data_IF_547432799555
#
_entry.id   IF_547432799555
#
_cell.length_a   1.000
_cell.length_b   1.000
_cell.length_c   1.000
_cell.angle_alpha   90.00
_cell.angle_beta   90.00
_cell.angle_gamma   90.00
#
_symmetry.space_group_name_H-M   'P 1'
#
loop_
_entity.id
_entity.type
_entity.pdbx_description
1 polymer ?
#
# COMPACT_ATOMS: atom_id res chain seq x y z
N UNK A 1 8.14 17.83 -32.28
CA UNK A 1 9.35 18.20 -31.57
C UNK A 1 10.40 17.15 -32.54
N UNK A 2 11.73 17.05 -31.38
CA UNK A 2 12.45 15.77 -31.41
C UNK A 2 12.38 14.38 -31.79
N UNK A 3 11.38 14.39 -30.60
CA UNK A 3 10.85 12.99 -30.59
C UNK A 3 10.50 12.26 -31.37
N UNK A 4 10.21 12.47 -32.73
CA UNK A 4 9.76 11.73 -34.35
C UNK A 4 10.92 10.96 -34.83
N UNK A 5 12.29 11.11 -34.11
CA UNK A 5 13.58 11.05 -34.97
C UNK A 5 14.26 10.13 -34.42
N UNK A 6 14.06 9.90 -32.69
CA UNK A 6 14.52 8.57 -32.37
C UNK A 6 14.39 7.43 -32.04
N UNK A 7 13.14 6.85 -33.17
CA UNK A 7 12.63 5.51 -33.37
C UNK A 7 13.93 4.27 -33.36
N UNK A 8 14.55 4.61 -32.49
CA UNK A 8 15.90 3.24 -32.35
C UNK A 8 15.26 2.12 -31.54
N UNK A 9 16.12 0.95 -32.14
CA UNK A 9 14.87 -0.55 -31.45
C UNK A 9 14.97 -0.22 -29.60
N UNK A 10 13.67 -0.10 -29.16
CA UNK A 10 13.17 -0.60 -27.46
C UNK A 10 12.51 -1.70 -27.73
N UNK A 11 13.14 -2.81 -27.34
CA UNK A 11 12.24 -4.18 -27.53
C UNK A 11 11.33 -4.39 -26.78
N UNK A 12 11.09 -3.65 -25.61
CA UNK A 12 10.15 -3.37 -25.01
C UNK A 12 9.83 -1.90 -24.60
N UNK A 13 9.01 -1.05 -24.52
CA UNK A 13 8.53 -0.11 -23.73
C UNK A 13 8.65 -0.04 -22.45
N UNK A 14 8.86 0.96 -21.42
CA UNK A 14 7.99 1.22 -20.11
C UNK A 14 7.06 1.52 -20.28
N UNK A 15 6.17 0.27 -19.68
CA UNK A 15 4.82 0.23 -19.75
C UNK A 15 4.24 1.89 -19.40
N UNK A 16 3.66 2.67 -19.84
CA UNK A 16 2.29 3.61 -19.29
C UNK A 16 1.76 3.30 -17.68
N UNK A 17 2.14 3.94 -16.77
CA UNK A 17 1.27 3.53 -15.52
C UNK A 17 0.98 5.54 -15.00
N UNK A 18 -0.04 5.33 -14.22
CA UNK A 18 -0.69 6.41 -13.82
C UNK A 18 0.12 7.54 -13.20
N UNK A 19 0.42 6.89 -11.79
CA UNK A 19 1.63 7.08 -11.21
C UNK A 19 2.92 7.73 -11.22
N UNK A 20 3.36 7.03 -12.85
CA UNK A 20 4.38 7.66 -13.52
C UNK A 20 4.07 9.00 -14.42
N UNK A 21 2.52 9.35 -14.77
CA UNK A 21 2.74 10.44 -15.05
C UNK A 21 2.24 11.51 -13.83
N UNK A 22 1.94 11.46 -12.91
CA UNK A 22 1.59 11.72 -11.84
C UNK A 22 3.16 12.27 -10.61
N UNK A 23 4.02 11.27 -11.09
CA UNK A 23 5.39 11.92 -10.57
C UNK A 23 6.08 12.92 -11.66
N UNK A 24 5.10 12.32 -12.73
CA UNK A 24 6.04 13.10 -14.23
C UNK A 24 5.92 15.20 -14.60
N UNK A 25 4.37 15.23 -13.89
CA UNK A 25 3.65 16.05 -14.02
C UNK A 25 3.82 17.60 -13.19
N UNK A 26 4.09 16.12 -11.81
CA UNK A 26 4.86 17.59 -10.46
C UNK A 26 6.21 18.11 -10.53
N UNK A 27 6.33 17.90 -11.41
CA UNK A 27 8.21 18.36 -11.26
C UNK A 27 8.39 19.01 -12.58
N UNK A 28 9.45 19.71 -12.22
CA UNK A 28 10.31 20.51 -13.71
C UNK A 28 10.43 19.61 -15.46
N UNK A 29 9.35 20.32 -16.14
CA UNK A 29 9.71 21.58 -16.07
C UNK A 29 8.13 22.16 -16.22
N UNK A 30 7.10 20.75 -16.01
CA UNK A 30 5.54 21.09 -15.89
C UNK A 30 5.49 22.32 -15.06
N UNK A 31 5.90 21.97 -13.48
CA UNK A 31 5.99 22.69 -13.02
C UNK A 31 6.73 23.62 -12.59
N UNK A 32 6.53 25.58 -12.40
CA UNK A 32 7.67 26.46 -12.48
C UNK A 32 8.03 26.34 -10.77
N UNK A 33 8.19 27.93 -10.64
CA UNK A 33 9.61 27.99 -9.61
C UNK A 33 8.36 28.17 -8.05
N UNK A 34 9.03 28.44 -7.32
CA UNK A 34 8.99 28.58 -6.11
C UNK A 34 8.27 29.93 -5.55
N UNK A 35 8.55 30.45 -4.42
CA UNK A 35 8.28 32.18 -4.59
C UNK A 35 10.17 32.56 -3.99
N UNK A 36 10.78 31.81 -3.74
CA UNK A 36 12.31 31.88 -3.33
C UNK A 36 13.05 31.51 -4.83
N UNK A 37 12.46 31.16 -6.12
CA UNK A 37 13.26 30.81 -7.25
C UNK A 37 13.74 29.70 -7.59
N UNK A 38 13.21 28.80 -6.36
CA UNK A 38 13.49 26.94 -6.44
C UNK A 38 12.77 26.17 -7.31
N UNK A 39 13.79 25.16 -8.33
CA UNK A 39 12.75 24.29 -9.12
C UNK A 39 12.32 22.80 -8.10
N UNK A 40 11.59 22.24 -8.23
CA UNK A 40 10.37 21.00 -7.84
C UNK A 40 11.33 19.95 -8.88
N UNK A 41 12.48 19.91 -8.83
CA UNK A 41 12.91 18.75 -9.26
C UNK A 41 12.94 17.32 -8.90
N UNK A 42 12.52 17.00 -7.83
CA UNK A 42 11.94 15.77 -7.12
C UNK A 42 10.83 15.81 -7.34
N UNK A 43 9.75 14.28 -7.24
CA UNK A 43 8.30 14.12 -6.74
C UNK A 43 8.77 13.66 -5.21
N UNK A 44 7.45 13.89 -5.08
CA UNK A 44 7.47 12.95 -3.39
C UNK A 44 6.07 11.68 -3.77
N UNK A 45 6.43 10.85 -3.14
CA UNK A 45 5.30 9.64 -2.86
C UNK A 45 3.61 10.37 -2.42
N UNK A 46 3.91 11.73 -1.69
CA UNK A 46 2.71 12.49 -1.63
C UNK A 46 2.06 13.11 -2.81
N UNK A 47 2.79 12.68 -3.65
CA UNK A 47 2.52 13.66 -5.43
C UNK A 47 0.74 12.48 -5.57
N UNK A 48 1.59 11.61 -5.68
CA UNK A 48 0.42 10.25 -5.57
C UNK A 48 -0.68 10.04 -4.76
N UNK A 49 -0.79 9.77 -3.13
CA UNK A 49 -1.53 10.08 -2.35
C UNK A 49 -2.27 11.33 -2.76
N UNK A 50 -1.73 12.57 -3.04
CA UNK A 50 -2.93 13.32 -2.97
C UNK A 50 -4.12 13.62 -4.50
N UNK A 51 -2.98 13.14 -5.38
CA UNK A 51 -3.71 12.95 -6.58
C UNK A 51 -4.89 11.58 -6.60
N UNK A 52 -4.92 10.98 -5.56
CA UNK A 52 -5.46 9.73 -5.46
C UNK A 52 -6.59 9.95 -4.23
N UNK A 53 -6.65 11.28 -3.82
CA UNK A 53 -7.11 11.85 -2.71
C UNK A 53 -7.00 12.28 -1.26
N UNK A 54 -5.82 11.37 -1.02
CA UNK A 54 -5.66 11.10 0.57
C UNK A 54 -6.03 12.56 1.33
N UNK A 55 -7.00 12.50 2.20
CA UNK A 55 -6.92 14.06 2.89
C UNK A 55 -5.69 14.33 3.83
N UNK A 56 -5.14 13.55 3.94
CA UNK A 56 -3.88 13.78 4.87
C UNK A 56 -2.58 13.91 3.86
N UNK A 57 -2.49 13.46 2.88
CA UNK A 57 -1.73 13.68 1.79
C UNK A 57 -1.96 15.14 1.08
N UNK A 58 -2.73 15.91 1.05
CA UNK A 58 -3.70 17.27 0.85
C UNK A 58 -2.88 18.00 1.45
N UNK A 59 -3.21 17.77 3.18
CA UNK A 59 -2.89 18.42 4.20
C UNK A 59 -1.22 18.59 4.45
N UNK A 60 -0.49 17.59 4.01
CA UNK A 60 0.74 17.32 3.95
C UNK A 60 1.51 18.43 2.47
N UNK A 61 1.30 18.10 1.66
CA UNK A 61 1.52 19.41 0.48
C UNK A 61 1.27 20.28 0.58
N UNK A 62 -0.07 20.88 1.41
CA UNK A 62 -0.24 21.93 1.97
C UNK A 62 0.78 22.59 2.49
N UNK A 63 0.89 21.77 4.06
CA UNK A 63 1.69 22.13 4.97
C UNK A 63 2.99 22.74 4.69
N UNK A 64 3.86 21.51 3.58
CA UNK A 64 4.99 21.60 3.43
C UNK A 64 5.33 22.21 2.00
N UNK A 65 4.48 23.37 1.46
CA UNK A 65 4.35 23.94 0.78
C UNK A 65 4.66 23.78 -0.63
N UNK A 66 4.30 22.93 -1.12
CA UNK A 66 4.57 22.21 -2.29
C UNK A 66 3.27 22.87 -3.14
N UNK A 67 2.18 23.38 -2.68
CA UNK A 67 0.67 24.44 -3.34
C UNK A 67 1.83 25.86 -4.02
N UNK A 68 2.90 25.98 -3.31
CA UNK A 68 3.68 27.73 -3.82
C UNK A 68 4.27 26.91 -4.77
N UNK A 69 4.89 26.25 -5.68
CA UNK A 69 5.35 26.32 -7.03
C UNK A 69 4.33 26.21 -7.65
N UNK A 70 4.71 27.33 -8.61
CA UNK A 70 4.34 27.57 -9.89
C UNK A 70 2.82 26.91 -10.58
N UNK A 71 2.23 27.08 -10.32
CA UNK A 71 1.51 25.58 -11.34
C UNK A 71 1.10 24.00 -10.62
N UNK A 72 1.64 23.91 -9.41
CA UNK A 72 1.38 23.00 -8.57
C UNK A 72 -0.39 22.31 -8.45
N UNK A 73 -0.88 23.52 -7.56
CA UNK A 73 -2.38 22.97 -7.27
C UNK A 73 -3.43 22.96 -8.69
N UNK A 74 -3.36 23.67 -10.14
CA UNK A 74 -3.65 23.53 -10.91
C UNK A 74 -3.31 21.87 -11.83
N UNK A 75 -2.44 21.52 -11.53
CA UNK A 75 -1.71 20.04 -12.09
C UNK A 75 -2.14 18.85 -11.35
N UNK A 76 -2.19 19.03 -9.97
CA UNK A 76 -2.48 18.25 -9.09
C UNK A 76 -4.03 18.25 -9.03
N UNK A 77 -4.70 19.13 -9.29
CA UNK A 77 -5.89 18.67 -9.46
C UNK A 77 -6.42 18.05 -11.12
N UNK A 78 -5.99 18.26 -11.72
CA UNK A 78 -5.24 17.97 -13.17
C UNK A 78 -5.79 16.15 -13.09
N UNK A 79 -4.66 15.83 -12.21
CA UNK A 79 -4.06 14.42 -12.10
C UNK A 79 -5.58 13.87 -11.17
N UNK A 80 -5.78 14.86 -9.85
CA UNK A 80 -7.13 14.27 -9.54
C UNK A 80 -8.04 14.04 -10.40
N UNK A 81 -8.44 14.70 -11.56
CA UNK A 81 -9.71 14.75 -12.47
C UNK A 81 -9.01 13.42 -13.09
N UNK A 82 -7.78 13.05 -13.37
CA UNK A 82 -7.68 12.25 -14.54
C UNK A 82 -8.49 10.47 -13.36
N UNK A 83 -7.81 10.70 -12.22
CA UNK A 83 -8.03 9.32 -11.59
C UNK A 83 -9.74 9.19 -11.21
N UNK A 84 -10.12 10.46 -10.95
CA UNK A 84 -11.93 10.44 -11.22
C UNK A 84 -12.71 10.06 -11.94
N UNK A 85 -11.78 10.15 -13.16
CA UNK A 85 -12.82 9.67 -14.66
C UNK A 85 -12.26 8.32 -14.97
N UNK A 86 -11.39 7.97 -14.34
CA UNK A 86 -11.42 6.25 -14.80
C UNK A 86 -12.80 4.91 -14.14
N UNK A 87 -13.06 4.87 -15.54
CA UNK A 87 -14.50 3.52 -15.01
C UNK A 87 -13.76 2.22 -14.87
N UNK A 88 -14.73 1.45 -14.24
CA UNK A 88 -14.74 0.43 -13.64
C UNK A 88 -13.97 -0.65 -14.91
N UNK A 89 -13.91 -0.37 -15.88
CA UNK A 89 -13.19 -1.02 -17.30
C UNK A 89 -11.70 -0.55 -16.84
N UNK A 90 -11.52 0.52 -17.00
CA UNK A 90 -9.69 1.38 -16.42
C UNK A 90 -9.37 0.79 -15.41
N UNK A 91 -9.98 1.07 -14.26
CA UNK A 91 -9.40 0.31 -13.42
C UNK A 91 -9.28 -1.36 -12.93
N UNK A 92 -10.40 -2.31 -13.89
CA UNK A 92 -10.09 -3.89 -13.70
C UNK A 92 -9.34 -4.00 -15.35
N UNK A 93 -8.57 -3.12 -15.84
CA UNK A 93 -7.53 -3.02 -17.71
C UNK A 93 -6.68 -4.19 -17.13
N UNK A 94 -6.07 -4.04 -15.98
CA UNK A 94 -4.40 -4.36 -15.37
C UNK A 94 -4.44 -4.83 -13.76
N UNK A 95 -3.99 -6.04 -13.37
CA UNK A 95 -3.70 -5.89 -11.99
C UNK A 95 -3.05 -4.89 -11.43
N UNK A 96 -2.02 -4.32 -12.19
CA UNK A 96 -1.51 -2.91 -11.11
C UNK A 96 -2.36 -1.96 -11.22
N UNK A 97 -3.57 -1.79 -11.99
CA UNK A 97 -4.56 -1.11 -11.82
C UNK A 97 -5.57 -1.60 -10.77
N UNK A 98 -5.81 -2.46 -10.50
CA UNK A 98 -6.82 -3.00 -9.59
C UNK A 98 -6.19 -2.85 -8.00
N UNK A 99 -4.55 -3.02 -7.94
CA UNK A 99 -4.06 -2.47 -6.83
C UNK A 99 -4.25 -1.14 -6.49
N UNK A 100 -3.52 -0.39 -7.37
CA UNK A 100 -3.83 0.97 -7.47
C UNK A 100 -5.38 1.52 -7.00
N UNK A 101 -6.74 0.69 -7.23
CA UNK A 101 -8.06 1.34 -7.06
C UNK A 101 -8.18 0.46 -5.57
N UNK A 102 -7.41 -0.42 -5.24
CA UNK A 102 -7.66 -0.73 -3.75
C UNK A 102 -7.07 0.10 -2.85
N UNK A 103 -5.71 1.33 -3.22
CA UNK A 103 -5.16 2.48 -2.63
C UNK A 103 -6.43 3.01 -2.52
N UNK A 104 -7.04 3.38 -3.64
CA UNK A 104 -8.02 4.47 -3.68
C UNK A 104 -8.89 4.45 -2.51
N UNK A 105 -9.79 3.05 -2.43
CA UNK A 105 -10.50 2.79 -1.94
C UNK A 105 -10.26 2.51 -0.27
N UNK A 106 -9.15 2.20 0.24
CA UNK A 106 -8.41 2.45 1.00
C UNK A 106 -7.98 3.53 1.92
N UNK A 107 -7.94 4.46 0.95
CA UNK A 107 -7.98 6.23 1.05
C UNK A 107 -9.17 7.16 1.20
N UNK A 108 -10.01 6.17 0.98
CA UNK A 108 -11.40 7.14 0.85
C UNK A 108 -11.56 7.43 2.54
N UNK A 109 -12.20 8.77 2.31
CA UNK A 109 -12.51 9.31 3.55
C UNK A 109 -13.48 7.94 4.46
N UNK A 110 -13.20 7.99 5.84
CA UNK A 110 -14.43 7.44 6.90
C UNK A 110 -14.96 8.74 7.36
N UNK A 111 -16.20 8.73 7.80
CA UNK A 111 -17.12 9.11 8.53
C UNK A 111 -17.94 8.53 9.29
N UNK A 112 -18.92 9.54 9.64
CA UNK A 112 -20.30 8.53 10.47
C UNK A 112 -20.74 7.24 10.31
N UNK A 113 -20.44 6.40 11.19
CA UNK A 113 -20.85 4.94 11.01
C UNK A 113 -19.40 3.78 11.13
N UNK A 114 -17.94 4.36 11.00
CA UNK A 114 -17.29 4.00 11.20
C UNK A 114 -16.33 4.26 12.73
N UNK A 115 -15.51 2.94 13.35
CA UNK A 115 -15.26 3.58 14.29
C UNK A 115 -14.68 4.78 14.66
N UNK A 116 -14.57 5.48 15.91
CA UNK A 116 -14.08 7.22 16.07
C UNK A 116 -12.38 7.24 15.73
N UNK A 117 -11.74 6.29 15.98
CA UNK A 117 -10.54 6.12 15.63
C UNK A 117 -9.85 6.94 14.06
N UNK A 118 -10.95 6.08 13.13
CA UNK A 118 -11.01 6.11 12.17
C UNK A 118 -11.07 7.56 11.23
N UNK A 119 -11.79 8.20 12.30
CA UNK A 119 -12.54 9.52 11.41
C UNK A 119 -11.03 10.77 12.25
N UNK A 120 -10.18 10.19 12.77
CA UNK A 120 -8.97 11.44 12.80
C UNK A 120 -7.88 11.44 12.23
N UNK A 121 -7.56 12.49 11.90
CA UNK A 121 -5.82 12.49 11.05
C UNK A 121 -4.86 11.88 11.52
N UNK A 122 -4.60 11.35 12.74
CA UNK A 122 -3.85 10.37 13.18
C UNK A 122 -3.97 9.33 12.53
N UNK A 123 -5.27 8.86 12.70
CA UNK A 123 -5.49 7.47 11.43
C UNK A 123 -5.64 7.84 10.15
N UNK A 124 -6.28 8.81 9.18
CA UNK A 124 -5.50 9.20 8.43
C UNK A 124 -4.08 9.40 7.75
N UNK A 125 -3.04 9.65 8.64
CA UNK A 125 -1.65 10.26 7.84
C UNK A 125 -1.01 8.29 8.67
N UNK A 126 -1.94 7.50 9.06
CA UNK A 126 -1.76 6.12 9.25
C UNK A 126 -2.19 5.08 7.70
N UNK A 127 -3.09 5.65 7.67
CA UNK A 127 -3.42 5.16 6.13
C UNK A 127 -2.90 5.67 4.94
N UNK A 128 -2.33 6.94 5.04
CA UNK A 128 -1.22 7.56 4.41
C UNK A 128 0.08 6.62 4.04
N UNK A 129 0.36 6.16 5.27
CA UNK A 129 1.62 5.12 5.19
C UNK A 129 1.21 4.26 4.63
N UNK A 130 0.49 3.53 5.03
CA UNK A 130 -0.18 2.39 4.35
C UNK A 130 -0.35 2.28 2.96
N UNK A 131 -1.31 2.90 2.59
CA UNK A 131 -0.85 3.60 1.43
C UNK A 131 0.22 3.78 0.84
N UNK A 132 1.46 4.53 0.92
CA UNK A 132 2.33 4.57 0.68
C UNK A 132 3.40 3.21 0.41
N UNK A 133 3.73 2.89 1.37
CA UNK A 133 4.46 1.67 1.93
C UNK A 133 3.71 0.52 0.50
N UNK A 134 2.76 0.72 0.57
CA UNK A 134 1.47 -0.74 -0.44
C UNK A 134 2.09 0.15 -1.81
N UNK A 135 2.16 1.19 -2.59
CA UNK A 135 2.47 1.70 -3.54
C UNK A 135 4.03 1.50 -3.65
N UNK A 136 5.20 1.93 -2.56
CA UNK A 136 6.25 1.64 -3.10
C UNK A 136 6.42 -0.08 -3.50
N UNK A 137 6.28 -0.89 -2.51
CA UNK A 137 5.97 -2.35 -2.68
C UNK A 137 5.52 -2.73 -3.95
N UNK A 138 4.09 -1.93 -5.08
CA UNK A 138 3.54 -1.90 -6.06
C UNK A 138 4.65 -1.73 -7.10
N UNK A 139 5.64 -0.81 -6.83
CA UNK A 139 6.77 -0.11 -7.67
C UNK A 139 7.90 -1.37 -7.75
N UNK A 140 7.96 -2.19 -6.34
CA UNK A 140 8.82 -2.68 -6.42
C UNK A 140 8.81 -4.25 -7.32
N UNK A 141 7.46 -4.53 -7.28
CA UNK A 141 7.22 -5.76 -7.57
C UNK A 141 6.74 -5.96 -9.36
N UNK A 142 6.89 -4.87 -9.75
CA UNK A 142 6.96 -4.17 -11.71
C UNK A 142 8.55 -4.32 -12.06
N UNK A 143 9.40 -4.46 -10.84
CA UNK A 143 10.97 -4.63 -11.13
C UNK A 143 11.47 -6.15 -10.72
N UNK A 144 11.59 -6.75 -11.39
CA UNK A 144 11.87 -9.01 -10.91
C UNK A 144 12.36 -9.15 -9.95
N UNK A 145 12.36 -9.88 -8.89
CA UNK A 145 12.75 -10.78 -8.34
C UNK A 145 14.07 -11.54 -8.08
N UNK A 146 14.89 -12.11 -6.91
CA UNK A 146 14.38 -12.77 -5.62
C UNK A 146 15.24 -12.92 -4.82
N UNK A 147 15.16 -13.02 -3.48
CA UNK A 147 16.21 -13.55 -2.28
C UNK A 147 15.38 -13.27 -0.52
N UNK A 148 15.59 -13.90 -0.10
CA UNK A 148 15.71 -15.47 0.68
C UNK A 148 15.30 -15.69 2.18
N UNK A 149 15.88 -17.08 2.17
CA UNK A 149 15.47 -17.56 3.14
C UNK A 149 16.12 -17.56 4.85
N UNK A 150 15.06 -17.88 6.02
CA UNK A 150 15.46 -18.23 7.37
C UNK A 150 14.52 -19.34 8.15
N UNK A 151 15.07 -19.62 9.93
CA UNK A 151 13.74 -20.59 10.32
C UNK A 151 13.34 -19.97 11.43
N UNK A 152 12.67 -20.13 11.56
CA UNK A 152 11.86 -19.63 13.16
C UNK A 152 10.97 -20.90 13.85
N UNK A 153 10.79 -21.32 14.99
CA UNK A 153 10.14 -21.98 15.86
C UNK A 153 8.48 -21.91 16.01
N UNK A 154 8.12 -23.72 15.62
CA UNK A 154 6.91 -23.78 16.07
C UNK A 154 6.40 -23.17 17.44
N UNK A 155 4.73 -22.77 17.78
CA UNK A 155 4.20 -22.84 18.45
C UNK A 155 2.65 -23.34 18.79
N UNK A 156 2.28 -23.12 19.91
CA UNK A 156 1.24 -24.29 20.69
C UNK A 156 -0.20 -23.41 20.32
N UNK A 157 -1.04 -24.12 20.17
CA UNK A 157 -2.28 -24.02 20.33
C UNK A 157 -2.96 -23.71 21.65
N UNK A 158 -3.63 -22.43 22.61
CA UNK A 158 -4.29 -22.79 23.64
C UNK A 158 -5.53 -23.82 23.28
N UNK A 159 -5.88 -23.97 24.73
CA UNK A 159 -7.37 -24.52 25.11
C UNK A 159 -8.17 -23.93 25.10
N UNK A 160 -9.34 -25.01 24.89
CA UNK A 160 -11.04 -24.37 25.45
C UNK A 160 -10.89 -22.98 26.67
N UNK A 161 -11.63 -22.09 25.97
CA UNK A 161 -12.43 -21.12 26.79
C UNK A 161 -11.57 -19.81 25.95
N UNK A 162 -13.17 -19.63 25.66
CA UNK A 162 -12.66 -18.11 24.85
C UNK A 162 -12.84 -17.10 26.00
N UNK A 163 -11.51 -16.08 25.51
CA UNK A 163 -11.36 -14.82 26.19
C UNK A 163 -12.20 -14.03 26.19
N UNK A 164 -12.46 -12.80 26.81
CA UNK A 164 -12.79 -11.25 26.62
C UNK A 164 -11.37 -10.81 26.91
N UNK A 165 -11.02 -9.49 26.10
CA UNK A 165 -11.52 -9.37 25.17
C UNK A 165 -11.66 -10.58 23.62
N UNK A 166 -11.96 -9.49 22.66
CA UNK A 166 -12.48 -10.15 21.62
C UNK A 166 -11.31 -10.66 20.93
N UNK A 167 -11.55 -11.58 19.98
CA UNK A 167 -10.60 -12.90 19.48
C UNK A 167 -10.05 -12.31 18.30
N UNK A 168 -10.21 -10.71 17.73
CA UNK A 168 -9.43 -9.87 16.81
C UNK A 168 -10.00 -8.65 16.55
N UNK A 169 -9.61 -7.97 15.44
CA UNK A 169 -10.03 -7.12 14.83
C UNK A 169 -10.01 -6.89 13.48
N UNK A 170 -10.97 -6.80 12.82
CA UNK A 170 -10.89 -6.53 11.23
C UNK A 170 -11.00 -4.92 10.95
N UNK A 171 -10.23 -4.48 9.95
CA UNK A 171 -9.97 -2.88 9.59
C UNK A 171 -11.36 -3.07 8.87
N UNK A 172 -12.09 -2.11 9.23
CA UNK A 172 -13.15 -2.18 8.58
C UNK A 172 -13.45 -1.21 6.92
N UNK A 173 -13.04 -2.42 6.33
CA UNK A 173 -12.80 -1.99 4.86
C UNK A 173 -13.43 -2.88 3.56
N UNK A 174 -14.46 -3.19 3.76
CA UNK A 174 -15.37 -4.12 2.95
C UNK A 174 -15.05 -3.75 1.30
N UNK A 175 -14.69 -2.96 0.91
CA UNK A 175 -14.79 -2.72 -0.46
C UNK A 175 -13.04 -3.16 -1.16
N UNK A 176 -12.35 -2.37 0.07
CA UNK A 176 -11.03 -3.22 -0.45
C UNK A 176 -10.63 -4.41 -0.13
N UNK A 177 -11.17 -5.32 0.72
CA UNK A 177 -11.50 -6.51 0.46
C UNK A 177 -12.11 -7.46 -0.75
N UNK A 178 -13.03 -6.65 -1.09
CA UNK A 178 -14.05 -6.89 -2.68
C UNK A 178 -13.33 -6.40 -3.37
N UNK A 179 -12.22 -5.59 -3.44
CA UNK A 179 -11.53 -5.07 -4.71
C UNK A 179 -10.50 -6.38 -4.76
N UNK A 180 -9.64 -6.75 -3.77
CA UNK A 180 -8.28 -7.54 -3.67
C UNK A 180 -8.93 -8.78 -4.15
N UNK A 181 -10.44 -9.45 -3.88
CA UNK A 181 -10.75 -10.68 -4.04
C UNK A 181 -11.16 -10.69 -5.82
N UNK A 182 -11.50 -9.24 -6.20
CA UNK A 182 -11.86 -9.14 -7.78
C UNK A 182 -10.63 -9.53 -8.26
N UNK A 183 -9.41 -8.63 -8.15
CA UNK A 183 -8.21 -8.65 -8.93
C UNK A 183 -7.88 -10.34 -8.53
N UNK A 184 -7.71 -11.25 -7.14
CA UNK A 184 -7.73 -12.36 -7.49
C UNK A 184 -7.71 -13.36 -8.39
N UNK A 185 -9.13 -12.95 -8.72
CA UNK A 185 -10.45 -13.83 -9.52
C UNK A 185 -9.81 -13.58 -11.07
N UNK A 186 -9.34 -12.14 -11.19
CA UNK A 186 -8.54 -11.59 -12.70
C UNK A 186 -7.30 -12.60 -12.63
N UNK A 187 -6.76 -12.14 -11.88
CA UNK A 187 -5.44 -13.56 -11.95
C UNK A 187 -5.93 -15.13 -12.15
N UNK A 188 -7.25 -15.08 -11.58
CA UNK A 188 -6.60 -16.62 -11.62
C UNK A 188 -7.26 -17.17 -12.97
N UNK A 189 -8.31 -16.08 -13.58
CA UNK A 189 -9.19 -16.57 -14.86
C UNK A 189 -8.20 -15.97 -16.05
N UNK A 190 -6.88 -15.58 -15.94
CA UNK A 190 -6.01 -15.21 -16.66
C UNK A 190 -4.74 -16.47 -16.67
N UNK A 191 -4.70 -17.32 -15.35
CA UNK A 191 -3.52 -18.20 -15.34
C UNK A 191 -4.36 -19.42 -16.05
N UNK A 192 -5.42 -19.51 -15.48
CA UNK A 192 -6.34 -20.82 -16.21
C UNK A 192 -6.47 -20.85 -18.01
N UNK A 193 -6.49 -19.23 -18.55
CA UNK A 193 -6.91 -19.25 -20.05
C UNK A 193 -5.57 -19.09 -20.72
N UNK A 194 -4.26 -19.48 -19.88
CA UNK A 194 -2.95 -19.22 -20.40
C UNK A 194 -2.23 -21.21 -20.04
N UNK A 195 -3.28 -21.81 -19.67
CA UNK A 195 -3.24 -23.28 -19.23
C UNK A 195 -1.82 -23.44 -17.88
N UNK A 196 -1.51 -22.55 -17.51
CA UNK A 196 -0.30 -22.28 -16.33
C UNK A 196 -1.25 -22.13 -15.02
N UNK A 197 -2.33 -23.19 -14.68
CA UNK A 197 -2.96 -22.77 -13.58
C UNK A 197 -2.81 -24.80 -12.89
N UNK A 198 -1.97 -24.93 -11.99
CA UNK A 198 -1.90 -26.03 -11.45
C UNK A 198 -2.68 -26.15 -10.24
N UNK A 199 -2.65 -27.25 -9.53
CA UNK A 199 -3.15 -27.24 -8.55
C UNK A 199 -2.63 -26.65 -6.69
N UNK A 200 -1.34 -26.42 -6.62
CA UNK A 200 -1.12 -25.68 -6.14
C UNK A 200 -1.22 -24.17 -5.94
N UNK A 201 -1.27 -23.28 -6.96
CA UNK A 201 -1.69 -22.01 -7.19
C UNK A 201 -3.65 -22.14 -7.07
N UNK A 202 -3.97 -23.31 -7.73
CA UNK A 202 -5.53 -24.02 -7.54
C UNK A 202 -5.73 -23.39 -5.52
N UNK A 203 -5.47 -24.14 -5.05
CA UNK A 203 -5.14 -24.57 -3.61
C UNK A 203 -4.93 -22.67 -2.94
N UNK A 204 -3.95 -22.15 -3.02
CA UNK A 204 -3.69 -20.54 -2.76
C UNK A 204 -4.63 -19.52 -3.13
N UNK A 205 -4.82 -19.71 -4.68
CA UNK A 205 -5.83 -18.80 -4.76
C UNK A 205 -7.85 -18.64 -4.16
N UNK A 206 -7.88 -20.10 -3.88
CA UNK A 206 -8.98 -20.55 -3.73
C UNK A 206 -8.82 -20.12 -1.84
N UNK A 207 -7.87 -20.49 -1.11
CA UNK A 207 -7.69 -19.59 0.00
C UNK A 207 -7.21 -18.23 0.70
N UNK A 208 -6.97 -17.20 -0.55
CA UNK A 208 -6.76 -16.06 -0.37
C UNK A 208 -8.42 -15.78 -0.82
N UNK A 209 -8.64 -16.08 -1.94
CA UNK A 209 -10.51 -15.61 -2.47
C UNK A 209 -11.16 -15.77 -0.80
N UNK A 210 -10.89 -16.77 -0.31
CA UNK A 210 -12.01 -17.37 0.96
C UNK A 210 -11.49 -16.15 2.51
N UNK A 211 -10.06 -16.19 2.16
CA UNK A 211 -10.02 -15.44 3.29
C UNK A 211 -10.29 -13.70 3.28
N UNK A 212 -10.01 -13.28 1.82
CA UNK A 212 -10.59 -11.90 1.53
C UNK A 212 -12.25 -12.10 1.76
N UNK A 213 -13.07 -13.26 1.65
CA UNK A 213 -14.36 -13.62 1.46
C UNK A 213 -14.78 -12.94 3.36
N UNK A 214 -14.13 -13.62 4.13
CA UNK A 214 -14.12 -13.43 5.34
C UNK A 214 -14.44 -12.15 5.90
N UNK A 215 -13.19 -11.72 5.58
CA UNK A 215 -12.40 -10.69 6.09
C UNK A 215 -13.89 -9.18 5.31
N UNK A 216 -13.92 -9.14 4.26
CA UNK A 216 -15.01 -8.42 3.99
C UNK A 216 -16.67 -8.93 4.63
N UNK A 217 -17.02 -10.54 4.76
CA UNK A 217 -18.35 -10.16 5.69
C UNK A 217 -17.74 -10.07 6.92
N UNK A 218 -17.36 -9.69 8.01
CA UNK A 218 -16.74 -9.84 9.40
C UNK A 218 -16.46 -7.69 8.83
N UNK A 219 -16.15 -7.47 8.63
CA UNK A 219 -16.06 -5.77 8.44
C UNK A 219 -17.75 -5.44 8.00
N UNK A 220 -18.01 -5.56 6.94
CA UNK A 220 -20.06 -5.28 6.60
C UNK A 220 -20.53 -5.33 7.78
N UNK A 221 -20.30 -6.25 8.04
CA UNK A 221 -21.58 -6.73 9.89
C UNK A 221 -21.06 -6.16 11.04
N UNK A 222 -19.46 -5.69 11.46
CA UNK A 222 -19.13 -4.92 12.12
C UNK A 222 -19.53 -3.03 12.11
N UNK A 223 -19.19 -2.80 10.53
CA UNK A 223 -20.03 -1.71 10.39
C UNK A 223 -21.63 -1.52 10.30
N UNK A 224 -22.39 -3.15 10.46
CA UNK A 224 -24.36 -2.68 10.83
C UNK A 224 -24.12 -2.95 11.96
N UNK A 225 -23.40 -2.64 12.72
CA UNK A 225 -23.61 -2.81 14.75
C UNK A 225 -23.69 -4.38 15.44
N UNK A 226 -23.12 -5.18 14.25
CA UNK A 226 -23.51 -6.47 14.79
C UNK A 226 -22.21 -6.99 15.28
N UNK A 227 -22.49 -8.15 16.15
CA UNK A 227 -21.45 -8.64 17.05
C UNK A 227 -20.46 -9.71 16.36
N UNK A 228 -19.23 -10.07 16.37
CA UNK A 228 -18.70 -11.31 15.97
C UNK A 228 -19.23 -12.35 16.23
N UNK A 229 -19.42 -13.23 15.61
CA UNK A 229 -19.72 -15.01 16.21
C UNK A 229 -18.41 -15.64 16.40
N UNK A 230 -18.68 -16.90 17.27
CA UNK A 230 -17.73 -17.93 17.96
C UNK A 230 -17.07 -18.40 16.62
N UNK A 231 -17.72 -18.21 15.20
CA UNK A 231 -16.68 -18.79 14.58
C UNK A 231 -15.72 -17.40 13.54
N UNK A 232 -16.25 -16.18 13.20
CA UNK A 232 -15.61 -14.88 13.46
C UNK A 232 -14.51 -15.04 14.41
N UNK A 233 -14.85 -15.39 15.46
CA UNK A 233 -13.73 -15.34 16.80
C UNK A 233 -12.89 -16.32 16.92
N UNK A 234 -13.24 -17.43 15.74
CA UNK A 234 -11.92 -19.06 15.53
C UNK A 234 -11.51 -18.92 14.78
N UNK A 235 -11.68 -18.15 13.73
CA UNK A 235 -11.39 -17.48 11.97
C UNK A 235 -10.28 -16.57 12.40
N UNK A 236 -10.48 -15.57 13.77
CA UNK A 236 -9.72 -14.33 13.53
C UNK A 236 -8.23 -14.79 14.34
N UNK A 237 -8.65 -16.26 15.38
CA UNK A 237 -7.46 -16.95 16.19
C UNK A 237 -6.38 -17.65 15.30
N UNK A 238 -7.39 -17.93 14.13
CA UNK A 238 -6.48 -18.57 13.23
C UNK A 238 -5.50 -17.90 11.94
N UNK A 239 -6.05 -16.68 12.03
CA UNK A 239 -5.59 -15.64 10.82
C UNK A 239 -4.44 -15.79 10.05
N UNK A 240 -3.74 -15.98 10.77
CA UNK A 240 -2.19 -15.70 10.01
C UNK A 240 -1.97 -16.90 9.49
N UNK A 241 -2.52 -17.86 10.35
CA UNK A 241 -2.42 -19.70 9.61
C UNK A 241 -3.30 -19.57 7.68
N UNK A 242 -3.78 -18.57 8.09
CA UNK A 242 -5.09 -18.91 6.74
C UNK A 242 -4.16 -17.84 5.65
N UNK A 243 -4.10 -17.02 6.18
CA UNK A 243 -2.45 -15.75 5.11
C UNK A 243 -1.40 -16.51 4.82
N UNK A 244 -0.63 -17.26 6.03
CA UNK A 244 0.06 -18.16 5.32
C UNK A 244 -0.04 -19.23 4.33
N UNK A 245 -0.78 -19.70 4.53
CA UNK A 245 -1.58 -20.79 3.59
C UNK A 245 -1.91 -20.51 2.34
N UNK A 246 -2.10 -19.09 2.22
CA UNK A 246 -2.10 -18.27 0.77
C UNK A 246 -0.85 -17.95 -0.27
N UNK A 247 -0.30 -17.94 0.62
CA UNK A 247 1.08 -17.47 -0.11
C UNK A 247 2.22 -17.99 0.05
N UNK A 248 2.44 -19.42 0.86
CA UNK A 248 3.29 -20.56 0.48
C UNK A 248 2.08 -21.89 1.68
N UNK A 249 2.27 -23.19 -0.02
CA UNK A 249 2.15 -24.03 0.98
C UNK A 249 3.36 -25.18 1.39
N UNK A 250 3.59 -24.55 2.87
CA UNK A 250 4.42 -25.51 3.70
C UNK A 250 5.94 -25.07 3.52
N UNK A 251 6.34 -25.81 4.02
CA UNK A 251 8.30 -25.40 4.68
C UNK A 251 8.85 -25.25 3.32
N UNK A 252 8.36 -24.88 1.89
CA UNK A 252 9.11 -24.80 0.78
C UNK A 252 9.31 -23.48 0.24
N UNK A 253 9.45 -22.32 0.74
CA UNK A 253 9.79 -21.28 0.47
C UNK A 253 9.32 -19.91 1.35
N UNK A 254 10.00 -19.01 1.38
CA UNK A 254 9.24 -17.99 2.59
C UNK A 254 9.43 -16.72 1.55
N UNK A 255 9.38 -16.70 0.04
CA UNK A 255 9.40 -15.66 -0.89
C UNK A 255 7.48 -15.35 -1.04
N UNK A 256 7.71 -13.61 -0.93
CA UNK A 256 6.50 -13.22 -1.02
C UNK A 256 6.21 -12.77 0.44
N UNK A 257 6.75 -13.24 1.55
CA UNK A 257 6.36 -12.91 3.20
C UNK A 257 7.57 -11.72 3.21
N UNK A 258 8.04 -11.50 2.15
CA UNK A 258 9.22 -10.18 2.70
C UNK A 258 8.58 -8.63 2.53
N UNK A 259 8.50 -8.03 3.49
CA UNK A 259 7.28 -7.04 3.64
C UNK A 259 8.46 -5.51 3.54
N UNK A 260 9.60 -5.61 3.76
CA UNK A 260 11.09 -4.73 3.35
C UNK A 260 11.47 -4.58 1.74
N UNK A 261 10.69 -3.52 1.01
CA UNK A 261 10.73 -3.93 -0.61
C UNK A 261 11.16 -2.58 -0.89
N UNK A 262 12.03 -2.00 -1.86
CA UNK A 262 12.89 -0.65 -2.10
C UNK A 262 12.22 -0.59 -3.88
N UNK A 263 12.36 0.37 -4.15
CA UNK A 263 12.21 0.88 -5.68
C UNK A 263 12.62 2.36 -6.04
N UNK A 264 13.56 2.80 -6.89
CA UNK A 264 13.76 4.00 -6.82
C UNK A 264 12.08 4.14 -8.35
N UNK A 265 11.30 5.64 -8.19
CA UNK A 265 10.64 5.51 -9.42
C UNK A 265 10.76 7.18 -9.43
N UNK A 266 11.92 7.75 -9.39
CA UNK A 266 12.09 8.94 -10.59
C UNK A 266 13.64 9.23 -10.40
N UNK A 267 14.18 9.59 -11.69
CA UNK A 267 15.41 9.99 -11.98
C UNK A 267 15.94 11.42 -12.32
N UNK A 268 16.20 12.48 -11.43
CA UNK A 268 16.75 13.69 -11.47
C UNK A 268 18.05 13.71 -11.89
N UNK A 269 18.42 14.12 -13.19
CA UNK A 269 19.55 14.43 -14.50
C UNK A 269 20.01 15.82 -13.50
N UNK A 270 19.39 16.68 -12.68
CA UNK A 270 20.64 18.21 -12.60
C UNK A 270 20.66 17.74 -11.28
N UNK A 271 20.10 17.08 -10.37
CA UNK A 271 20.81 16.72 -9.15
C UNK A 271 21.83 15.39 -8.84
N UNK A 272 21.63 14.28 -10.02
CA UNK A 272 21.85 13.49 -10.06
C UNK A 272 21.71 12.51 -8.92
N UNK A 273 20.80 12.28 -8.28
CA UNK A 273 20.01 11.74 -7.70
C UNK A 273 18.46 10.82 -8.20
N UNK A 274 18.17 9.79 -7.48
CA UNK A 274 17.26 9.19 -7.27
C UNK A 274 15.97 9.53 -6.72
N UNK A 275 14.55 9.24 -6.52
CA UNK A 275 13.48 9.04 -5.77
C UNK A 275 13.15 7.46 -5.09
N UNK A 276 14.07 7.27 -4.30
CA UNK A 276 14.03 5.93 -3.48
C UNK A 276 12.67 5.74 -2.80
N UNK A 277 12.23 5.01 -2.45
CA UNK A 277 10.74 4.49 -2.31
C UNK A 277 10.70 3.73 -1.36
N UNK A 278 10.54 2.90 -0.25
CA UNK A 278 10.51 1.84 0.11
C UNK A 278 9.26 1.36 1.63
N UNK A 279 8.92 -0.31 1.64
CA UNK A 279 8.67 -0.50 2.89
C UNK A 279 9.34 -0.53 3.48
N UNK A 280 9.49 -0.84 4.96
CA UNK A 280 10.21 -1.16 5.89
C UNK A 280 10.07 -2.57 7.05
N UNK A 281 10.43 -2.81 8.08
CA UNK A 281 9.82 -3.58 9.12
C UNK A 281 8.64 -3.08 9.08
N UNK A 282 7.77 -4.05 9.80
CA UNK A 282 6.57 -3.75 10.46
C UNK A 282 6.74 -3.35 11.30
N UNK A 283 5.59 -2.35 12.14
CA UNK A 283 5.48 -1.89 13.40
C UNK A 283 4.16 -2.05 13.63
N UNK A 284 3.95 -2.32 15.34
CA UNK A 284 2.83 -2.68 16.16
C UNK A 284 1.88 -1.33 15.93
N UNK A 285 0.45 -1.33 15.47
CA UNK A 285 -0.32 -0.61 15.98
C UNK A 285 -1.24 -0.94 16.94
N UNK A 286 -1.91 0.10 17.62
CA UNK A 286 -2.76 -0.24 18.58
C UNK A 286 -3.87 0.88 18.39
N UNK A 287 -4.71 0.32 18.16
CA UNK A 287 -6.47 0.98 17.95
C UNK A 287 -7.25 0.59 19.59
N UNK A 288 -7.92 1.39 19.94
CA UNK A 288 -8.95 1.43 20.90
C UNK A 288 -10.28 2.04 20.22
N UNK A 289 -11.14 1.10 20.24
CA UNK A 289 -12.46 1.04 19.65
C UNK A 289 -13.41 0.83 20.52
N UNK A 290 -14.76 1.13 20.14
CA UNK A 290 -15.62 0.33 21.06
C UNK A 290 -16.56 -0.32 19.77
N UNK A 291 -17.18 -1.70 20.81
CA UNK A 291 -18.02 -2.62 20.09
C UNK A 291 -19.41 -2.11 19.96
N UNK A 292 -20.52 -2.94 19.68
CA UNK A 292 -21.37 -2.46 19.43
C UNK A 292 -22.18 -2.76 20.26
N UNK A 293 -22.05 -3.51 21.33
CA UNK A 293 -22.50 -3.98 22.49
C UNK A 293 -22.11 -2.75 23.93
N UNK A 294 -21.06 -1.54 23.38
CA UNK A 294 -20.80 -0.80 24.29
C UNK A 294 -19.63 -0.78 24.88
N UNK A 295 -18.98 -2.13 24.77
CA UNK A 295 -17.49 -1.96 25.33
C UNK A 295 -16.28 -1.41 24.55
N UNK A 296 -15.31 -0.89 25.08
CA UNK A 296 -14.36 -0.60 24.83
C UNK A 296 -13.34 -1.48 24.78
N UNK A 297 -12.48 -1.55 23.49
CA UNK A 297 -11.50 -2.67 23.75
C UNK A 297 -10.48 -2.35 22.94
N UNK A 298 -9.00 -2.51 23.08
CA UNK A 298 -8.02 -2.27 22.20
C UNK A 298 -7.16 -3.52 21.50
N UNK A 299 -7.41 -3.19 20.13
CA UNK A 299 -6.70 -4.51 19.15
C UNK A 299 -5.08 -3.99 18.82
N UNK A 300 -3.97 -4.88 18.61
CA UNK A 300 -3.08 -4.99 18.48
C UNK A 300 -2.54 -5.56 17.17
N UNK A 301 -1.99 -4.76 16.32
CA UNK A 301 -1.56 -5.49 14.72
C UNK A 301 -0.79 -5.13 14.22
N UNK A 302 0.25 -6.33 13.36
CA UNK A 302 1.37 -5.25 12.33
C UNK A 302 0.80 -4.34 11.78
N UNK A 303 1.78 -3.21 11.29
CA UNK A 303 1.31 -2.36 10.25
C UNK A 303 2.58 -2.11 9.17
N UNK A 304 2.09 -1.67 8.32
CA UNK A 304 3.56 -1.44 7.07
C UNK A 304 4.06 -0.37 7.29
N UNK A 305 5.34 0.06 6.63
CA UNK A 305 6.29 1.49 7.20
C UNK A 305 6.82 1.73 6.22
N UNK A 306 7.08 3.46 6.04
CA UNK A 306 6.84 3.83 4.87
C UNK A 306 7.98 4.86 4.92
N UNK A 307 8.99 4.86 3.57
CA UNK A 307 10.48 5.44 3.73
C UNK A 307 10.35 6.27 2.56
N UNK A 308 10.57 7.25 2.53
CA UNK A 308 11.21 8.22 0.61
C UNK A 308 12.84 8.66 1.13
N UNK A 309 13.68 8.85 0.33
CA UNK A 309 14.94 9.37 0.44
C UNK A 309 14.96 9.92 -0.97
N UNK A 310 15.71 10.97 -1.44
CA UNK A 310 16.81 11.10 -2.53
C UNK A 310 17.81 10.41 -2.05
N UNK A 311 18.55 9.11 -3.03
CA UNK A 311 20.20 8.24 -3.43
C UNK A 311 20.77 8.74 -4.79
N UNK A 312 22.15 8.80 -4.49
CA UNK A 312 22.55 9.03 -5.55
C UNK A 312 22.08 8.36 -6.84
N UNK A 313 21.85 8.44 -7.73
CA UNK A 313 21.39 8.08 -8.98
C UNK A 313 22.61 6.52 -9.48
N UNK A 314 23.72 7.02 -8.92
CA UNK A 314 25.10 5.88 -9.69
C UNK A 314 25.02 4.67 -8.02
N UNK A 315 24.34 4.79 -7.18
CA UNK A 315 23.83 3.97 -5.94
C UNK A 315 22.99 3.26 -5.64
N UNK A 316 22.19 3.08 -7.03
CA UNK A 316 20.37 2.41 -6.62
C UNK A 316 20.56 1.31 -6.30
N UNK A 317 19.57 1.43 -4.66
CA UNK A 317 19.36 0.37 -3.98
C UNK A 317 18.53 -1.32 -4.47
N UNK A 318 19.32 -2.46 -4.46
CA UNK A 318 19.04 -3.53 -4.10
C UNK A 318 17.95 -3.69 -2.72
N UNK A 319 16.67 -4.20 -2.65
CA UNK A 319 16.35 -5.38 -1.52
C UNK A 319 17.31 -5.75 -0.15
N UNK A 320 18.15 -6.29 -0.50
CA UNK A 320 19.44 -6.66 0.48
C UNK A 320 20.23 -5.89 1.00
N UNK A 321 20.43 -4.49 0.22
CA UNK A 321 21.38 -3.38 0.73
C UNK A 321 20.36 -2.49 1.29
N UNK A 322 18.85 -2.33 1.27
CA UNK A 322 18.17 -1.91 1.73
C UNK A 322 17.25 -2.55 3.30
N UNK A 323 17.75 -3.98 3.26
CA UNK A 323 17.35 -4.47 4.81
C UNK A 323 18.78 -3.94 5.84
N UNK A 324 19.95 -4.11 4.84
CA UNK A 324 21.58 -4.03 5.79
C UNK A 324 21.29 -2.22 6.47
N UNK A 325 20.72 -1.42 5.48
CA UNK A 325 20.22 -0.40 5.80
C UNK A 325 19.68 0.04 7.05
N UNK A 326 18.17 -1.02 7.03
CA UNK A 326 17.70 -1.30 7.89
C UNK A 326 17.58 -1.63 9.49
N UNK A 327 18.82 -2.13 9.14
CA UNK A 327 19.59 -3.12 10.52
C UNK A 327 20.76 -2.21 10.87
N UNK A 328 20.88 -1.55 10.41
CA UNK A 328 22.41 -0.19 10.87
C UNK A 328 21.73 1.04 11.83
N UNK A 329 21.38 1.82 10.35
CA UNK A 329 21.27 3.60 10.60
C UNK A 329 20.08 3.77 9.48
N UNK A 330 18.77 3.44 9.52
CA UNK A 330 17.50 3.77 8.60
C UNK A 330 17.41 5.23 8.62
N UNK A 331 17.30 5.57 7.20
CA UNK A 331 17.22 7.33 6.74
C UNK A 331 15.64 7.46 7.92
N UNK A 332 15.68 8.28 8.29
CA UNK A 332 14.60 8.94 8.85
C UNK A 332 12.93 8.98 7.94
N UNK A 333 11.92 8.17 9.04
CA UNK A 333 10.72 8.62 8.18
C UNK A 333 10.59 10.13 7.95
N UNK A 334 9.42 10.10 7.02
CA UNK A 334 8.60 11.30 6.92
C UNK A 334 8.28 11.72 7.65
N UNK A 335 8.85 13.18 8.61
CA UNK A 335 7.95 13.72 9.38
C UNK A 335 6.97 13.94 9.55
N UNK A 336 6.21 13.89 8.63
CA UNK A 336 4.61 13.66 9.11
C UNK A 336 4.10 12.54 9.85
N UNK A 337 4.93 11.50 9.77
CA UNK A 337 4.32 9.80 10.84
C UNK A 337 4.39 10.12 12.62
N UNK A 338 5.36 11.18 12.86
CA UNK A 338 5.65 11.51 14.01
C UNK A 338 4.02 12.16 14.93
N UNK A 339 3.18 12.45 14.10
CA UNK A 339 1.89 12.89 14.56
C UNK A 339 0.90 11.84 15.20
N UNK A 340 1.36 10.28 14.99
CA UNK A 340 0.74 9.21 15.35
C UNK A 340 1.84 7.94 15.92
N UNK A 341 3.17 8.15 15.07
CA UNK A 341 4.47 7.26 15.89
C UNK A 341 4.47 7.81 17.19
N UNK A 342 4.55 6.21 18.20
CA UNK A 342 5.15 6.26 19.60
C UNK A 342 6.70 5.81 19.60
N UNK A 343 7.80 6.11 20.49
CA UNK A 343 8.49 4.97 20.82
C UNK A 343 8.59 4.33 22.02
#
# INVERSE_FOLDING_TARGET
SLLGKTAGFRFFGQRYTPDSEILGKLVFPEIGTNPGGERRFMPSGLDVAASFRCEAALDIVNENGFVQYHGYEQTLNDMQEMVDNYTTDDWHATLYMCWLHSLKLLAAPRGNGYPDFMQTDRWSRCTLSTFLASWAMLRHDTILYAKQSYTAMAGCAPGFGEPVPSAGFVEPVPEVYAELRATLQMARRALEYYDIYDESLTQRFSNAESLLETLQSIAERELAGELLSTEDADFLKGFAGYLEGSIVLGDVTTEGLETSLIADVHTDQNSSSVLEVASGNLDNCVVVYRRADGVVEAAIGPVLSYYQFSHPMNDRLTDEAWREILLSDPPPRPDWTDSYICE
#
